data_IF_094529855950
#
_entry.id   IF_094529855950
#
_cell.length_a   1.000
_cell.length_b   1.000
_cell.length_c   1.000
_cell.angle_alpha   90.00
_cell.angle_beta   90.00
_cell.angle_gamma   90.00
#
_symmetry.space_group_name_H-M   'P 1'
#
loop_
_entity.id
_entity.type
_entity.pdbx_description
1 polymer ?
#
# COMPACT_ATOMS: atom_id res chain seq x y z
N UNK A 1 -19.84 9.36 18.77
CA UNK A 1 -18.38 9.24 19.43
C UNK A 1 -17.28 9.33 18.56
N UNK A 2 -16.75 10.57 18.49
CA UNK A 2 -15.45 10.44 18.13
C UNK A 2 -14.05 9.67 18.51
N UNK A 3 -13.72 9.01 18.02
CA UNK A 3 -11.95 8.52 18.36
C UNK A 3 -11.63 9.84 18.33
N UNK A 4 -11.10 10.09 19.44
CA UNK A 4 -9.72 10.59 19.82
C UNK A 4 -8.46 9.35 19.27
N UNK A 5 -8.09 9.82 18.06
CA UNK A 5 -6.99 9.18 17.67
C UNK A 5 -5.95 9.52 18.97
N UNK A 6 -5.99 8.69 19.62
CA UNK A 6 -5.06 8.13 20.99
C UNK A 6 -3.89 8.32 19.76
N UNK A 7 -3.07 9.39 20.31
CA UNK A 7 -2.17 9.19 19.96
C UNK A 7 -0.96 8.78 20.95
N UNK A 8 -0.82 7.41 20.74
CA UNK A 8 0.27 6.37 21.55
C UNK A 8 1.18 7.76 21.81
N UNK A 9 1.25 7.40 22.96
CA UNK A 9 2.77 8.22 23.85
C UNK A 9 3.77 7.62 22.96
N UNK A 10 4.52 8.86 22.72
CA UNK A 10 5.48 7.75 21.61
C UNK A 10 6.82 7.89 22.04
N UNK A 11 6.32 8.22 23.61
CA UNK A 11 7.54 7.90 24.57
C UNK A 11 8.10 6.57 25.06
N UNK A 12 6.91 5.61 25.15
CA UNK A 12 7.97 4.01 25.35
C UNK A 12 8.81 3.46 23.86
N UNK A 13 8.16 3.53 22.99
CA UNK A 13 8.79 3.14 21.82
C UNK A 13 10.39 3.84 21.16
N UNK A 14 10.32 5.58 21.30
CA UNK A 14 11.00 5.67 21.47
C UNK A 14 12.33 5.72 22.60
N UNK A 15 11.75 5.56 23.49
CA UNK A 15 12.75 4.68 24.93
C UNK A 15 13.30 3.72 23.95
N UNK A 16 12.77 2.51 23.89
CA UNK A 16 12.88 1.58 23.75
C UNK A 16 14.06 1.44 22.44
N UNK A 17 13.36 2.01 21.36
CA UNK A 17 14.54 2.26 20.05
C UNK A 17 15.91 2.69 20.82
N UNK A 18 15.76 4.31 21.70
CA UNK A 18 17.03 4.73 21.82
C UNK A 18 17.60 3.78 22.77
N UNK A 19 17.64 3.01 23.56
CA UNK A 19 17.59 1.56 24.25
C UNK A 19 19.03 0.67 23.81
N UNK A 20 17.80 0.47 22.70
CA UNK A 20 18.47 -1.07 21.38
C UNK A 20 19.91 0.22 20.95
N UNK A 21 19.35 1.15 20.37
CA UNK A 21 20.53 2.15 20.09
C UNK A 21 22.17 2.38 20.98
N UNK A 22 21.74 2.65 22.24
CA UNK A 22 22.96 2.69 22.79
C UNK A 22 23.59 1.38 23.40
N UNK A 23 22.94 0.04 23.34
CA UNK A 23 23.61 -1.33 23.77
C UNK A 23 24.55 -1.57 22.93
N UNK A 24 24.15 -1.14 21.44
CA UNK A 24 24.77 -1.67 20.36
C UNK A 24 25.61 -0.89 19.03
N UNK A 25 26.98 -1.20 19.33
CA UNK A 25 27.85 -0.52 18.24
C UNK A 25 27.74 -1.00 16.54
N UNK A 26 26.73 -2.06 16.09
CA UNK A 26 26.25 -2.46 15.14
C UNK A 26 25.65 -1.54 14.14
N UNK A 27 25.63 -1.74 12.78
CA UNK A 27 25.11 -1.44 11.67
C UNK A 27 23.55 -1.62 12.22
N UNK A 28 22.54 -0.79 12.52
CA UNK A 28 20.88 -0.97 12.71
C UNK A 28 20.44 -0.11 11.23
N UNK A 29 19.62 -1.24 11.06
CA UNK A 29 18.43 -1.69 9.56
C UNK A 29 16.81 -1.38 10.03
N UNK A 30 16.39 0.03 9.87
CA UNK A 30 15.19 0.33 10.08
C UNK A 30 14.42 0.24 8.50
N UNK A 31 13.50 -0.41 8.88
CA UNK A 31 12.04 -0.83 7.75
C UNK A 31 11.28 -0.53 7.62
N UNK A 32 10.24 0.12 7.12
CA UNK A 32 8.72 0.42 7.46
C UNK A 32 8.28 1.49 6.23
N UNK A 33 7.03 1.34 5.86
CA UNK A 33 6.28 2.20 5.09
C UNK A 33 6.26 3.66 5.48
N UNK A 34 5.57 3.19 7.18
CA UNK A 34 5.76 4.71 7.80
C UNK A 34 7.17 5.68 7.80
N UNK A 35 7.71 5.41 7.57
CA UNK A 35 9.11 6.39 7.30
C UNK A 35 9.41 7.01 6.27
N UNK A 36 8.23 6.71 4.64
CA UNK A 36 8.06 7.44 4.13
C UNK A 36 6.42 7.52 3.78
N UNK A 37 5.68 7.48 4.69
CA UNK A 37 4.60 7.77 4.77
C UNK A 37 4.11 9.47 5.75
N UNK A 38 2.92 9.89 5.10
CA UNK A 38 2.62 11.63 5.75
C UNK A 38 2.68 11.00 7.39
N UNK A 39 2.51 10.27 7.79
CA UNK A 39 2.41 10.21 9.12
C UNK A 39 3.72 10.05 10.19
N UNK A 40 4.76 10.38 9.62
CA UNK A 40 6.02 10.80 9.57
C UNK A 40 6.10 12.83 9.47
N UNK A 41 5.27 13.41 11.10
CA UNK A 41 4.99 14.77 10.52
C UNK A 41 6.40 15.54 10.55
N UNK A 42 6.78 16.36 10.36
CA UNK A 42 8.07 17.39 10.08
C UNK A 42 8.50 17.50 11.38
N UNK A 43 7.85 17.55 12.63
CA UNK A 43 8.54 18.05 13.84
C UNK A 43 9.64 16.32 14.35
N UNK A 44 8.80 15.59 13.99
CA UNK A 44 8.53 14.17 14.46
C UNK A 44 9.90 13.29 13.65
N UNK A 45 10.19 13.77 12.35
CA UNK A 45 11.31 13.39 11.44
C UNK A 45 12.40 13.99 11.18
N UNK A 46 12.04 15.69 12.33
CA UNK A 46 13.52 16.08 12.50
C UNK A 46 14.11 15.55 13.78
N UNK A 47 13.80 15.14 14.92
CA UNK A 47 13.26 14.70 16.25
C UNK A 47 14.27 13.29 15.72
N UNK A 48 13.69 12.55 15.33
CA UNK A 48 14.41 11.34 14.50
C UNK A 48 15.61 11.75 14.01
N UNK A 49 15.90 12.84 13.40
CA UNK A 49 17.23 12.73 12.23
C UNK A 49 18.00 13.13 13.34
N UNK A 50 18.38 13.93 14.56
CA UNK A 50 18.82 14.28 15.65
C UNK A 50 19.39 13.10 16.66
N UNK A 51 18.37 12.11 16.55
CA UNK A 51 18.66 11.08 17.32
C UNK A 51 19.79 10.29 16.19
N UNK A 52 19.53 9.94 15.45
CA UNK A 52 20.68 9.27 13.97
C UNK A 52 21.23 9.67 14.04
N UNK A 53 21.96 11.40 13.41
CA UNK A 53 23.02 11.77 13.38
C UNK A 53 24.04 12.01 15.06
N UNK A 54 23.10 11.70 16.15
CA UNK A 54 23.85 11.58 17.21
C UNK A 54 24.52 10.05 17.68
N UNK A 55 23.98 9.05 16.86
CA UNK A 55 24.33 7.56 17.01
C UNK A 55 24.92 6.90 15.94
N UNK A 56 24.63 7.53 14.44
CA UNK A 56 25.40 6.97 13.38
C UNK A 56 26.39 7.91 12.46
N UNK A 57 27.96 7.53 12.05
CA UNK A 57 28.34 8.57 11.26
C UNK A 57 28.00 8.42 10.11
N UNK A 58 27.20 7.32 9.35
CA UNK A 58 26.42 7.02 8.54
C UNK A 58 25.16 6.61 8.15
N UNK A 59 23.88 7.68 7.64
CA UNK A 59 22.70 7.13 7.04
C UNK A 59 22.35 7.17 5.95
N UNK A 60 22.14 6.02 5.66
CA UNK A 60 21.51 5.72 4.23
C UNK A 60 20.48 5.23 3.92
N UNK A 61 19.67 5.59 3.23
CA UNK A 61 18.07 5.22 3.39
C UNK A 61 17.92 4.69 1.90
N UNK A 62 17.36 3.60 1.21
CA UNK A 62 16.56 2.34 0.55
C UNK A 62 15.36 2.56 0.14
N UNK A 63 15.26 3.24 -0.86
CA UNK A 63 13.55 3.27 -1.34
C UNK A 63 13.01 2.73 -2.73
N UNK A 64 12.36 2.09 -2.62
CA UNK A 64 11.78 0.88 -4.15
C UNK A 64 10.50 1.80 -4.19
N UNK A 65 10.80 2.31 -5.33
CA UNK A 65 9.77 3.09 -6.17
C UNK A 65 8.73 2.00 -7.12
N UNK A 66 7.78 1.91 -6.65
CA UNK A 66 6.41 1.42 -7.71
C UNK A 66 5.55 2.39 -8.46
N UNK A 67 5.60 1.49 -9.70
CA UNK A 67 5.05 2.07 -10.86
C UNK A 67 3.18 2.86 -10.17
N UNK A 68 3.31 4.35 -10.69
CA UNK A 68 1.82 5.05 -10.10
C UNK A 68 0.85 3.93 -10.14
N UNK A 69 0.28 4.29 -11.09
CA UNK A 69 -1.09 3.50 -10.92
C UNK A 69 -1.23 2.42 -9.73
N UNK A 70 -0.34 1.30 -9.87
CA UNK A 70 0.12 -0.04 -9.11
C UNK A 70 0.38 0.46 -7.75
N UNK A 71 0.89 1.80 -7.33
CA UNK A 71 0.54 2.27 -6.29
C UNK A 71 -0.32 2.89 -5.88
N UNK A 72 -1.18 3.41 -6.58
CA UNK A 72 -2.45 4.05 -6.34
C UNK A 72 -3.52 2.99 -6.08
N UNK A 73 -3.55 1.64 -6.79
CA UNK A 73 -4.60 0.67 -6.17
C UNK A 73 -3.67 0.20 -4.98
N UNK A 74 -3.16 0.13 -4.71
CA UNK A 74 -2.06 0.06 -3.52
C UNK A 74 -2.09 1.04 -2.02
N UNK A 75 -2.50 1.60 -2.48
CA UNK A 75 -2.31 2.99 -1.29
C UNK A 75 -4.21 2.71 -1.08
N UNK A 76 -5.16 3.03 -2.11
CA UNK A 76 -6.86 2.88 -2.27
C UNK A 76 -7.12 1.38 -1.19
N UNK A 77 -6.56 0.33 -1.69
CA UNK A 77 -6.72 -0.95 -0.71
C UNK A 77 -6.12 -0.80 0.50
N UNK A 78 -5.08 -0.07 1.04
CA UNK A 78 -4.76 -0.18 2.50
C UNK A 78 -5.85 1.03 3.21
N UNK A 79 -6.25 1.83 2.82
CA UNK A 79 -6.90 2.65 3.03
C UNK A 79 -8.57 2.49 3.33
N UNK A 80 -9.08 1.31 2.85
CA UNK A 80 -10.26 0.71 2.98
C UNK A 80 -10.35 -0.22 3.81
N UNK A 81 -8.99 -1.05 4.17
CA UNK A 81 -9.15 -1.84 5.50
C UNK A 81 -9.08 -0.73 6.02
N UNK A 82 -8.72 -0.02 6.57
CA UNK A 82 -8.84 0.44 7.69
C UNK A 82 -10.12 1.87 7.76
N UNK A 83 -11.34 2.08 7.02
CA UNK A 83 -12.26 2.44 7.21
C UNK A 83 -12.67 2.69 5.90
N UNK A 84 -13.77 3.49 6.03
CA UNK A 84 -14.44 4.11 4.71
C UNK A 84 -14.05 5.01 3.90
N UNK A 85 -13.60 5.15 2.54
CA UNK A 85 -13.18 5.92 2.11
C UNK A 85 -13.61 6.39 0.52
N UNK A 86 -13.90 7.91 0.11
CA UNK A 86 -14.10 8.53 -1.03
C UNK A 86 -13.49 7.30 -2.31
N UNK A 87 -14.04 7.06 -3.43
CA UNK A 87 -13.81 6.87 -4.78
C UNK A 87 -12.92 7.78 -5.19
N UNK A 88 -11.52 8.19 -5.16
CA UNK A 88 -11.22 9.40 -5.95
C UNK A 88 -9.66 8.73 -5.83
N UNK A 89 -9.36 8.36 -7.00
CA UNK A 89 -7.67 8.03 -7.38
C UNK A 89 -6.65 9.29 -7.29
N UNK A 90 -7.51 10.38 -7.42
CA UNK A 90 -6.42 11.76 -7.26
C UNK A 90 -5.69 11.67 -5.43
N UNK A 91 -7.05 11.52 -4.75
CA UNK A 91 -6.73 11.59 -3.09
C UNK A 91 -5.55 10.09 -2.57
N UNK A 92 -5.17 9.37 -3.89
CA UNK A 92 -4.32 7.87 -3.52
C UNK A 92 -2.75 8.07 -4.30
N UNK A 93 -2.46 9.01 -4.98
CA UNK A 93 -1.42 9.75 -5.35
C UNK A 93 -0.55 9.47 -4.65
N UNK A 94 0.83 8.99 -4.97
CA UNK A 94 1.87 8.47 -4.25
C UNK A 94 2.12 9.67 -3.46
N UNK A 95 2.53 10.68 -4.23
CA UNK A 95 3.21 12.19 -3.66
C UNK A 95 4.95 11.97 -3.19
N UNK A 96 5.50 11.14 -4.30
CA UNK A 96 6.84 11.24 -4.19
C UNK A 96 7.43 12.05 -3.53
N UNK A 97 8.06 13.21 -3.84
CA UNK A 97 8.43 14.24 -3.36
C UNK A 97 8.07 14.78 -1.83
N UNK A 98 6.82 14.89 -1.39
CA UNK A 98 6.81 15.15 -0.23
C UNK A 98 6.69 13.55 0.84
N UNK A 99 6.96 12.51 -0.09
CA UNK A 99 7.48 11.39 0.85
C UNK A 99 8.88 11.21 1.15
N UNK A 100 9.61 11.42 0.00
CA UNK A 100 11.43 11.33 0.15
C UNK A 100 11.71 12.46 0.27
N UNK A 101 11.81 13.61 -0.20
CA UNK A 101 12.12 14.65 -0.46
C UNK A 101 12.54 15.14 0.18
N UNK A 102 11.89 14.54 1.78
CA UNK A 102 12.33 15.41 3.32
C UNK A 102 14.07 14.43 3.40
N UNK A 103 14.15 13.40 3.20
CA UNK A 103 15.08 12.01 3.51
C UNK A 103 16.16 13.08 2.47
N UNK A 104 16.44 12.94 1.07
CA UNK A 104 17.30 13.37 -0.03
C UNK A 104 17.76 15.14 0.65
N UNK A 105 17.19 15.77 1.60
CA UNK A 105 17.09 17.21 1.92
C UNK A 105 18.12 16.94 3.43
N UNK A 106 17.60 15.75 4.07
CA UNK A 106 18.28 15.74 5.67
C UNK A 106 20.04 15.03 5.55
N UNK A 107 19.83 13.78 4.47
CA UNK A 107 21.29 13.12 4.56
C UNK A 107 21.83 12.95 3.53
N UNK A 108 21.28 14.05 2.34
CA UNK A 108 21.84 13.84 1.15
C UNK A 108 21.36 13.05 -0.20
N UNK A 109 21.61 13.72 -1.71
CA UNK A 109 21.19 12.42 -2.44
C UNK A 109 22.30 11.24 -2.78
N UNK A 110 23.38 11.43 -2.51
CA UNK A 110 24.39 10.95 -2.56
C UNK A 110 24.04 9.07 -1.23
N UNK A 111 23.62 9.84 -0.19
CA UNK A 111 23.01 8.47 0.66
C UNK A 111 21.58 8.28 0.93
N UNK A 112 20.81 8.29 -0.71
CA UNK A 112 19.62 8.16 -0.88
C UNK A 112 19.30 7.40 -2.08
N UNK A 113 19.43 5.80 -2.17
CA UNK A 113 19.50 4.62 -3.05
C UNK A 113 17.71 5.22 -3.16
N UNK A 114 17.31 5.36 -5.31
CA UNK A 114 15.68 5.56 -5.13
C UNK A 114 16.29 4.71 -6.59
N UNK A 115 15.14 3.36 -5.86
CA UNK A 115 15.35 2.33 -7.01
C UNK A 115 13.63 1.98 -7.68
N UNK A 116 13.71 1.45 -9.27
CA UNK A 116 12.14 1.28 -10.03
C UNK A 116 12.28 0.01 -8.98
N UNK A 117 10.61 -0.39 -8.24
CA UNK A 117 10.24 -1.97 -8.54
C UNK A 117 10.09 -2.43 -9.50
N UNK A 118 10.76 -2.87 -10.28
CA UNK A 118 10.92 -3.54 -11.52
C UNK A 118 12.08 -4.92 -11.40
N UNK A 119 11.47 -5.68 -11.31
CA UNK A 119 12.62 -6.99 -11.77
C UNK A 119 13.52 -7.07 -12.52
N UNK A 120 13.86 -5.96 -13.49
CA UNK A 120 14.76 -5.84 -14.13
C UNK A 120 16.14 -4.97 -13.81
N UNK A 121 15.47 -4.05 -12.73
CA UNK A 121 16.38 -3.09 -11.78
C UNK A 121 16.91 -3.81 -10.39
N UNK A 122 16.40 -5.10 -10.47
CA UNK A 122 16.52 -5.90 -9.16
C UNK A 122 17.92 -6.62 -9.07
N UNK A 123 18.48 -7.12 -8.18
CA UNK A 123 19.25 -7.91 -8.43
C UNK A 123 19.21 -9.81 -8.19
N UNK A 124 19.29 -10.21 -9.36
CA UNK A 124 18.36 -11.86 -9.83
C UNK A 124 17.07 -11.24 -9.87
N UNK A 125 16.21 -10.33 -9.81
CA UNK A 125 14.78 -10.26 -10.20
C UNK A 125 14.28 -10.30 -8.92
N UNK A 126 15.11 -10.21 -8.28
CA UNK A 126 13.76 -10.12 -6.52
C UNK A 126 14.74 -9.07 -5.40
N UNK A 127 13.54 -8.53 -5.12
CA UNK A 127 13.73 -7.34 -3.97
C UNK A 127 14.70 -7.77 -2.74
N UNK A 128 14.58 -9.08 -2.27
CA UNK A 128 15.20 -9.37 -0.51
C UNK A 128 16.87 -9.51 -1.30
N UNK A 129 17.15 -9.85 -2.26
CA UNK A 129 18.11 -10.01 -2.90
C UNK A 129 19.56 -8.54 -3.12
N UNK A 130 18.15 -8.12 -3.75
CA UNK A 130 18.76 -6.53 -4.20
C UNK A 130 19.19 -5.37 -2.92
N UNK A 131 17.83 -5.57 -1.75
CA UNK A 131 18.38 -4.86 -0.49
C UNK A 131 19.52 -6.07 -0.09
N UNK A 132 19.77 -6.91 0.40
CA UNK A 132 20.77 -7.48 0.78
C UNK A 132 22.30 -6.96 0.15
N UNK A 133 22.44 -7.46 -1.10
CA UNK A 133 22.89 -6.61 -1.80
C UNK A 133 23.62 -5.10 -1.44
N UNK A 134 22.77 -4.31 -1.68
CA UNK A 134 22.64 -3.11 -0.92
C UNK A 134 23.15 -2.57 0.74
N UNK A 135 22.68 -3.34 0.86
CA UNK A 135 23.29 -3.21 2.74
C UNK A 135 24.40 -3.92 2.92
N UNK A 136 25.00 -4.99 2.11
CA UNK A 136 26.36 -5.87 2.29
C UNK A 136 26.31 -6.45 2.92
N UNK A 137 24.93 -7.50 2.95
CA UNK A 137 24.85 -8.60 4.04
C UNK A 137 25.17 -9.79 3.38
N UNK A 138 25.87 -10.36 3.95
CA UNK A 138 26.17 -11.72 3.24
C UNK A 138 25.50 -12.71 3.91
N UNK A 139 24.60 -13.88 2.81
CA UNK A 139 24.00 -15.15 3.62
C UNK A 139 22.84 -15.54 2.28
N UNK A 140 22.41 -17.07 2.94
CA UNK A 140 21.27 -16.94 1.83
C UNK A 140 19.69 -16.34 2.89
N UNK A 141 19.25 -16.14 1.70
CA UNK A 141 18.08 -14.74 1.72
C UNK A 141 17.06 -15.81 1.30
N UNK A 142 16.60 -16.29 2.53
CA UNK A 142 15.24 -16.93 2.75
C UNK A 142 13.95 -16.35 2.56
N UNK A 143 13.46 -16.40 1.06
CA UNK A 143 12.06 -15.19 1.12
C UNK A 143 10.74 -16.36 2.05
N UNK A 144 10.42 -15.83 2.58
CA UNK A 144 8.98 -16.53 3.16
C UNK A 144 8.29 -16.35 2.25
N UNK A 145 6.82 -16.85 2.23
CA UNK A 145 5.88 -16.95 1.09
C UNK A 145 5.11 -15.64 1.30
N UNK A 146 5.52 -15.09 0.31
CA UNK A 146 4.72 -13.60 0.76
C UNK A 146 2.96 -13.72 1.51
N UNK A 147 3.30 -12.99 2.91
CA UNK A 147 2.09 -13.13 3.79
C UNK A 147 1.02 -11.99 3.12
N UNK A 148 1.24 -10.73 1.97
CA UNK A 148 1.05 -9.63 1.98
C UNK A 148 -0.41 -10.16 0.66
N UNK A 149 -1.31 -10.70 1.54
CA UNK A 149 -2.06 -11.26 0.57
C UNK A 149 -2.95 -9.53 0.11
N UNK A 150 -3.21 -9.13 -1.26
CA UNK A 150 -3.91 -8.63 -1.67
C UNK A 150 -5.48 -9.00 -1.75
N UNK A 151 -6.54 -7.69 -2.12
CA UNK A 151 -7.95 -8.36 -1.97
C UNK A 151 -7.80 -8.50 -3.42
N UNK A 152 -8.90 -9.48 -3.40
CA UNK A 152 -9.74 -9.88 -4.84
C UNK A 152 -10.73 -8.55 -4.65
N UNK A 153 -11.31 -8.88 -6.29
CA UNK A 153 -12.22 -7.97 -6.90
C UNK A 153 -13.71 -8.33 -5.75
N UNK A 154 -13.93 -9.33 -5.40
CA UNK A 154 -14.83 -9.87 -4.51
C UNK A 154 -14.41 -9.38 -3.20
N UNK A 155 -13.55 -9.12 -2.36
CA UNK A 155 -13.00 -9.04 -1.49
C UNK A 155 -12.94 -7.67 -1.04
N UNK A 156 -12.49 -6.79 -2.09
CA UNK A 156 -12.45 -5.23 -2.46
C UNK A 156 -13.92 -4.78 -2.15
N UNK A 157 -14.73 -5.19 -2.88
CA UNK A 157 -16.41 -4.68 -3.62
C UNK A 157 -16.86 -4.90 -1.79
N UNK A 158 -16.81 -5.90 -1.12
CA UNK A 158 -17.46 -6.48 -0.02
C UNK A 158 -16.69 -5.57 1.08
N UNK A 159 -15.86 -5.19 1.27
CA UNK A 159 -15.18 -4.62 2.16
C UNK A 159 -15.74 -2.83 1.85
N UNK A 160 -15.79 -2.53 0.65
CA UNK A 160 -16.04 -1.20 -0.07
C UNK A 160 -17.80 -1.07 0.99
N UNK A 161 -18.68 -2.01 0.23
CA UNK A 161 -20.00 -2.03 0.38
C UNK A 161 -20.26 -1.76 2.31
N UNK A 162 -19.46 -2.48 3.04
CA UNK A 162 -19.16 -2.97 4.73
C UNK A 162 -18.93 -2.09 5.35
N UNK A 163 -18.07 -1.36 4.76
CA UNK A 163 -17.28 -0.38 5.54
C UNK A 163 -18.32 0.69 7.04
N UNK A 164 -19.44 1.10 5.85
CA UNK A 164 -19.98 1.77 6.45
C UNK A 164 -20.78 1.18 7.72
N UNK A 165 -21.35 0.08 7.62
CA UNK A 165 -22.05 -0.71 8.95
C UNK A 165 -20.70 -0.74 9.93
N UNK A 166 -19.63 -1.08 9.52
CA UNK A 166 -18.06 -1.73 10.35
C UNK A 166 -17.89 -0.41 10.92
N UNK A 167 -18.10 0.66 10.98
CA UNK A 167 -18.04 1.89 11.60
C UNK A 167 -18.39 1.75 13.00
N UNK A 168 -19.11 1.09 13.32
CA UNK A 168 -19.45 1.36 14.81
C UNK A 168 -19.21 -0.35 15.37
N UNK A 169 -18.62 -1.02 14.81
CA UNK A 169 -18.11 -2.65 15.44
C UNK A 169 -16.63 -2.28 15.90
N UNK A 170 -15.61 -2.82 16.60
CA UNK A 170 -14.66 -2.75 17.76
C UNK A 170 -13.45 -3.04 16.38
N UNK A 171 -12.34 -3.10 16.91
CA UNK A 171 -10.86 -3.11 15.64
C UNK A 171 -10.54 -4.66 15.68
N UNK A 172 -10.95 -5.29 16.70
CA UNK A 172 -11.09 -6.72 16.96
C UNK A 172 -11.96 -7.69 15.81
N UNK A 173 -12.79 -6.56 15.82
CA UNK A 173 -14.11 -7.23 14.51
C UNK A 173 -13.56 -6.88 13.51
N UNK A 174 -13.17 -6.05 13.38
CA UNK A 174 -13.50 -5.31 12.37
C UNK A 174 -11.65 -6.33 11.30
N UNK A 175 -10.83 -6.73 12.01
CA UNK A 175 -9.86 -7.30 11.02
C UNK A 175 -10.14 -8.79 11.54
N UNK A 176 -11.20 -9.32 12.27
CA UNK A 176 -11.56 -11.05 11.92
C UNK A 176 -12.46 -10.92 10.57
N UNK A 177 -13.33 -9.60 9.80
CA UNK A 177 -13.98 -9.61 8.83
C UNK A 177 -12.94 -9.41 7.52
N UNK A 178 -12.12 -8.45 8.12
CA UNK A 178 -10.65 -8.50 6.63
C UNK A 178 -10.09 -9.94 6.50
N UNK A 179 -9.93 -10.74 7.72
CA UNK A 179 -9.27 -11.93 7.36
C UNK A 179 -10.37 -12.58 6.43
N UNK A 180 -11.25 -12.67 6.87
CA UNK A 180 -12.17 -13.25 6.30
C UNK A 180 -12.15 -13.18 4.50
N UNK A 181 -11.83 -11.96 4.12
CA UNK A 181 -12.33 -11.12 2.73
C UNK A 181 -11.01 -11.30 1.85
N UNK A 182 -9.68 -11.35 2.73
CA UNK A 182 -8.51 -11.59 2.18
C UNK A 182 -8.37 -12.70 1.81
N UNK A 183 -8.80 -14.12 1.72
CA UNK A 183 -9.37 -15.60 1.30
C UNK A 183 -11.09 -15.45 0.56
N UNK A 184 -11.57 -14.60 0.20
CA UNK A 184 -12.75 -14.47 -0.58
C UNK A 184 -12.43 -14.00 -2.08
N UNK A 185 -12.70 -14.77 -3.11
CA UNK A 185 -12.47 -14.38 -4.38
C UNK A 185 -11.11 -14.95 -4.51
N UNK A 186 -11.02 -14.97 -6.07
CA UNK A 186 -9.23 -15.02 -6.81
C UNK A 186 -9.33 -13.81 -8.23
N UNK A 187 -10.23 -13.30 -8.19
CA UNK A 187 -10.95 -12.28 -9.25
C UNK A 187 -9.74 -10.86 -8.99
N UNK A 188 -8.77 -10.47 -9.91
CA UNK A 188 -7.81 -9.47 -9.75
C UNK A 188 -8.79 -7.98 -10.04
N UNK A 189 -7.91 -7.43 -9.25
CA UNK A 189 -8.98 -5.79 -10.01
C UNK A 189 -7.82 -4.65 -10.54
N UNK A 190 -8.19 -3.44 -10.86
CA UNK A 190 -8.06 -2.49 -11.11
C UNK A 190 -8.72 -1.17 -11.13
N UNK A 191 -8.34 0.13 -10.83
CA UNK A 191 -9.04 1.26 -10.73
C UNK A 191 -8.58 1.95 -12.28
N UNK A 192 -9.61 2.24 -12.51
CA UNK A 192 -9.58 2.79 -13.68
C UNK A 192 -8.22 3.64 -14.33
N UNK A 193 -7.78 2.60 -15.08
CA UNK A 193 -5.98 3.09 -15.71
C UNK A 193 -6.13 4.67 -16.33
N UNK A 194 -7.39 4.62 -16.77
CA UNK A 194 -7.57 6.22 -17.86
C UNK A 194 -8.08 7.65 -16.72
N UNK A 195 -8.44 6.68 -15.61
CA UNK A 195 -8.08 8.15 -14.42
C UNK A 195 -7.44 8.14 -13.43
N UNK A 196 -6.73 7.07 -13.37
CA UNK A 196 -4.95 7.05 -13.06
C UNK A 196 -4.05 7.96 -14.11
N UNK A 197 -3.88 7.45 -15.43
CA UNK A 197 -3.07 8.14 -16.22
C UNK A 197 -3.53 9.83 -16.12
N UNK A 198 -5.04 10.34 -15.70
CA UNK A 198 -5.13 11.62 -15.97
C UNK A 198 -4.37 12.31 -14.46
N UNK A 199 -4.67 11.71 -13.66
CA UNK A 199 -3.65 11.80 -12.16
C UNK A 199 -2.66 12.20 -12.34
N UNK A 200 -2.15 10.83 -12.98
CA UNK A 200 -0.51 11.14 -13.32
C UNK A 200 0.29 11.88 -14.01
N UNK A 201 -0.50 12.57 -14.82
CA UNK A 201 -0.15 13.68 -15.89
C UNK A 201 -0.56 15.37 -15.31
N UNK A 202 -1.52 15.16 -15.05
CA UNK A 202 -2.00 16.14 -13.69
C UNK A 202 -0.84 16.76 -12.62
N UNK A 203 0.06 15.59 -11.91
CA UNK A 203 1.63 15.36 -11.06
C UNK A 203 2.69 15.55 -11.73
N UNK A 204 2.55 16.05 -13.23
CA UNK A 204 4.01 15.47 -13.96
C UNK A 204 5.26 15.96 -13.01
N UNK A 205 5.30 17.19 -12.45
CA UNK A 205 6.57 17.60 -11.55
C UNK A 205 7.55 16.86 -10.93
N UNK A 206 5.96 16.10 -10.29
CA UNK A 206 6.09 15.26 -9.08
C UNK A 206 6.97 13.99 -9.91
N UNK A 207 6.44 13.16 -11.00
CA UNK A 207 7.20 12.11 -11.14
C UNK A 207 8.70 12.66 -11.80
N UNK A 208 8.35 13.84 -12.65
CA UNK A 208 9.92 14.05 -13.45
C UNK A 208 10.93 14.22 -12.04
N UNK A 209 10.69 14.95 -11.09
CA UNK A 209 11.35 14.61 -9.54
C UNK A 209 12.04 13.19 -9.55
N UNK A 210 10.92 12.15 -9.08
CA UNK A 210 11.35 10.84 -9.07
C UNK A 210 12.21 10.15 -9.87
N UNK A 211 12.00 10.52 -11.22
CA UNK A 211 13.01 10.01 -12.25
C UNK A 211 14.01 10.71 -12.48
N UNK A 212 14.47 11.86 -12.00
CA UNK A 212 15.65 12.53 -12.06
C UNK A 212 16.03 11.63 -10.04
N UNK A 213 15.49 11.17 -9.49
CA UNK A 213 16.49 11.33 -8.71
C UNK A 213 16.47 9.41 -8.38
N UNK A 214 15.97 8.55 -9.58
CA UNK A 214 16.25 7.41 -9.49
C UNK A 214 16.99 7.48 -10.96
N UNK A 215 17.35 8.17 -11.97
CA UNK A 215 18.40 8.51 -12.67
C UNK A 215 17.56 7.57 -13.82
N UNK A 216 16.52 7.37 -14.06
CA UNK A 216 15.43 6.27 -14.79
C UNK A 216 14.34 6.68 -14.65
N UNK A 217 13.34 6.49 -15.92
CA UNK A 217 11.83 6.34 -15.97
C UNK A 217 11.58 5.82 -15.09
N UNK A 218 10.29 5.95 -14.70
CA UNK A 218 10.04 4.86 -13.98
C UNK A 218 9.25 3.84 -14.61
N UNK A 219 8.85 2.36 -14.74
CA UNK A 219 8.39 1.30 -15.35
C UNK A 219 7.02 1.86 -15.69
N UNK A 220 6.67 1.33 -16.93
CA UNK A 220 5.68 1.33 -17.31
C UNK A 220 4.25 0.76 -16.42
N UNK A 221 3.34 1.16 -16.87
CA UNK A 221 2.09 0.51 -16.26
C UNK A 221 1.91 -0.69 -17.32
N UNK A 222 1.44 -1.88 -16.42
CA UNK A 222 1.12 -3.50 -16.82
C UNK A 222 -0.15 -3.83 -16.63
N UNK A 223 -0.99 -3.34 -17.07
CA UNK A 223 -2.65 -3.92 -17.17
C UNK A 223 -2.68 -5.63 -16.19
N UNK A 224 -3.05 -6.16 -15.74
CA UNK A 224 -3.53 -7.17 -14.71
C UNK A 224 -4.41 -7.88 -15.88
N UNK A 225 -3.79 -8.94 -16.52
CA UNK A 225 -4.71 -9.96 -17.01
C UNK A 225 -6.16 -10.09 -16.51
N UNK A 226 -7.28 -10.24 -17.30
CA UNK A 226 -8.34 -10.32 -16.68
C UNK A 226 -9.41 -9.63 -15.11
N UNK A 227 -8.79 -8.80 -14.73
CA UNK A 227 -8.86 -7.57 -13.70
C UNK A 227 -10.11 -7.13 -14.19
N UNK A 228 -10.86 -7.37 -13.17
CA UNK A 228 -12.56 -6.32 -13.41
C UNK A 228 -11.70 -4.79 -12.69
N UNK A 229 -12.46 -4.38 -13.64
CA UNK A 229 -11.77 -2.48 -13.49
C UNK A 229 -12.91 -1.79 -12.82
N UNK A 230 -12.70 -1.24 -11.80
CA UNK A 230 -13.71 0.05 -11.52
C UNK A 230 -13.36 1.52 -11.60
N UNK A 231 -14.81 2.02 -12.10
CA UNK A 231 -14.52 3.26 -12.61
C UNK A 231 -15.21 4.12 -11.87
N UNK A 232 -15.91 3.92 -10.89
CA UNK A 232 -16.99 4.58 -9.70
C UNK A 232 -17.06 3.74 -8.66
N UNK A 233 -17.55 4.42 -7.98
CA UNK A 233 -17.80 3.89 -6.60
C UNK A 233 -19.22 2.86 -6.98
N UNK A 234 -20.24 3.31 -8.05
CA UNK A 234 -21.29 2.49 -8.21
C UNK A 234 -21.33 1.27 -8.87
N UNK A 235 -20.17 1.17 -9.40
CA UNK A 235 -19.57 -0.01 -10.39
C UNK A 235 -18.82 -1.17 -9.40
N UNK A 236 -18.24 -0.33 -8.35
CA UNK A 236 -17.70 -1.18 -7.33
C UNK A 236 -19.52 -1.56 -6.08
N UNK A 237 -20.22 -0.94 -5.87
CA UNK A 237 -21.45 -1.45 -5.18
C UNK A 237 -22.51 -2.32 -5.99
N UNK A 238 -22.35 -2.01 -7.00
CA UNK A 238 -23.20 -3.19 -8.41
C UNK A 238 -22.42 -3.92 -8.37
N UNK A 239 -21.19 -4.87 -8.06
CA UNK A 239 -20.50 -5.59 -8.43
C UNK A 239 -20.52 -6.54 -7.03
N UNK A 240 -20.83 -5.56 -5.65
CA UNK A 240 -20.68 -6.12 -4.31
C UNK A 240 -22.20 -6.65 -4.70
N UNK A 241 -23.35 -5.94 -5.14
CA UNK A 241 -24.54 -6.21 -5.06
C UNK A 241 -24.89 -8.16 -5.59
N UNK A 242 -24.33 -8.18 -7.18
CA UNK A 242 -24.15 -8.85 -7.65
C UNK A 242 -23.31 -10.25 -7.16
N UNK A 243 -22.51 -9.88 -6.34
CA UNK A 243 -22.13 -11.33 -5.72
C UNK A 243 -23.44 -11.92 -4.97
N UNK A 244 -24.16 -11.49 -4.11
CA UNK A 244 -25.52 -11.83 -3.41
C UNK A 244 -25.64 -12.25 -1.99
N UNK A 245 -24.20 -11.55 -1.62
CA UNK A 245 -24.17 -11.71 -0.49
C UNK A 245 -24.82 -11.09 0.64
N UNK A 246 -25.22 -11.47 2.11
CA UNK A 246 -25.95 -10.60 2.49
C UNK A 246 -24.87 -9.70 3.62
N UNK A 247 -24.76 -8.42 3.14
CA UNK A 247 -23.80 -7.49 4.18
C UNK A 247 -24.27 -7.54 4.97
N UNK A 248 -25.28 -7.36 6.05
CA UNK A 248 -25.35 -7.47 7.03
C UNK A 248 -25.32 -8.66 8.03
N UNK A 249 -25.48 -9.53 7.45
CA UNK A 249 -24.91 -11.18 7.95
C UNK A 249 -23.38 -11.34 7.92
N UNK A 250 -22.60 -10.39 7.39
CA UNK A 250 -21.60 -10.77 6.93
C UNK A 250 -20.83 -9.65 7.80
N UNK A 251 -21.60 -8.24 8.28
CA UNK A 251 -21.31 -7.59 8.93
C UNK A 251 -21.13 -7.92 10.86
N UNK A 252 -22.32 -8.70 11.12
CA UNK A 252 -22.03 -9.48 11.95
C UNK A 252 -21.22 -10.78 12.16
N UNK A 253 -20.00 -11.03 11.15
CA UNK A 253 -19.13 -12.14 11.18
C UNK A 253 -19.47 -13.20 10.85
N UNK A 254 -21.08 -12.93 10.37
CA UNK A 254 -21.44 -14.90 9.21
C UNK A 254 -20.43 -15.55 8.66
N UNK A 255 -20.31 -16.47 8.80
CA UNK A 255 -19.55 -17.21 7.41
C UNK A 255 -20.09 -16.99 5.96
N UNK A 256 -18.92 -16.83 5.45
CA UNK A 256 -19.31 -16.29 4.07
C UNK A 256 -18.99 -18.13 3.49
N UNK A 257 -20.63 -17.91 2.63
CA UNK A 257 -20.58 -19.37 1.74
C UNK A 257 -19.66 -19.01 0.94
N UNK A 258 -18.27 -20.23 0.34
CA UNK A 258 -17.83 -20.06 -0.77
C UNK A 258 -18.97 -20.14 -1.83
N UNK A 259 -19.23 -19.53 -2.44
CA UNK A 259 -20.78 -19.65 -3.78
C UNK A 259 -19.43 -20.12 -4.67
N UNK A 260 -19.95 -20.86 -6.04
CA UNK A 260 -18.60 -21.12 -7.43
C UNK A 260 -19.43 -20.02 -7.54
N UNK A 261 -19.01 -18.92 -7.54
CA UNK A 261 -20.54 -18.15 -8.32
C UNK A 261 -19.58 -17.06 -8.97
N UNK A 262 -18.30 -17.43 -9.16
CA UNK A 262 -17.22 -16.66 -10.42
C UNK A 262 -17.71 -16.54 -11.30
N UNK A 263 -18.54 -18.30 -11.82
CA UNK A 263 -18.68 -18.19 -13.28
C UNK A 263 -20.08 -17.48 -13.31
N UNK A 264 -21.19 -17.23 -12.58
CA UNK A 264 -22.76 -16.52 -12.84
C UNK A 264 -22.48 -15.30 -12.83
N UNK A 265 -21.48 -14.53 -12.28
CA UNK A 265 -21.39 -12.97 -12.35
C UNK A 265 -20.65 -12.39 -13.84
N UNK A 266 -19.64 -13.59 -14.26
CA UNK A 266 -19.17 -13.23 -15.49
C UNK A 266 -20.30 -13.21 -16.43
N UNK A 267 -21.11 -14.15 -16.45
CA UNK A 267 -22.05 -14.50 -17.78
C UNK A 267 -23.20 -13.52 -17.75
N UNK A 268 -23.42 -12.62 -16.37
CA UNK A 268 -24.50 -11.55 -16.11
C UNK A 268 -23.44 -10.31 -17.18
N UNK A 269 -22.23 -9.97 -16.46
CA UNK A 269 -21.55 -8.65 -17.28
C UNK A 269 -21.11 -8.80 -18.79
N UNK A 270 -20.53 -9.86 -18.88
CA UNK A 270 -20.56 -9.60 -20.68
C UNK A 270 -21.56 -10.22 -21.53
N UNK A 271 -23.00 -10.55 -20.71
CA UNK A 271 -24.00 -10.72 -21.69
C UNK A 271 -24.97 -9.42 -21.71
N UNK A 272 -24.91 -8.42 -20.74
CA UNK A 272 -25.34 -7.01 -21.04
C UNK A 272 -24.68 -6.10 -22.12
N UNK A 273 -23.32 -6.63 -22.54
CA UNK A 273 -22.77 -5.64 -23.43
C UNK A 273 -22.88 -6.39 -25.11
N UNK A 274 -23.33 -7.36 -25.22
CA UNK A 274 -23.72 -7.99 -25.90
C UNK A 274 -25.07 -7.61 -26.98
N UNK A 275 -25.90 -6.57 -25.85
CA UNK A 275 -27.36 -6.38 -26.69
C UNK A 275 -27.10 -4.96 -27.13
N UNK A 276 -26.35 -3.84 -26.60
CA UNK A 276 -26.58 -2.75 -27.67
C UNK A 276 -25.81 -2.14 -28.99
#
# INVERSE_FOLDING_TARGET
MHHKGGTLDPAPLVHDLLALIERDDRSMILSGETLASGRLRPPHFEALMEVFHRHFDVIHAIAYIREPVSMIRSIMQQAIKTGPRPFDPGGFYPNYRARLGRWVDAIGAAQCDVIPFDAANLHDGDLLRDFAARVGADGPVRAEPARNRSLSAEGFALLWAINPRLARHTQAHRKEILRKLLGYGDTPFEIDPDACARVIAARRPDIDWIESAMGCPLPPYRPIPDAVIFRSEDEILGYADGLGVDLDALAQGKALRRHSLVQRVKRRLTGAARSR
#
